data_IF_334670596468
#
_entry.id   IF_334670596468
#
_cell.length_a   1.000
_cell.length_b   1.000
_cell.length_c   1.000
_cell.angle_alpha   90.00
_cell.angle_beta   90.00
_cell.angle_gamma   90.00
#
_symmetry.space_group_name_H-M   'P 1'
#
loop_
_entity.id
_entity.type
_entity.pdbx_description
1 polymer ?
#
# COMPACT_ATOMS: atom_id res chain seq x y z
N UNK A 1 -11.85 16.45 2.26
CA UNK A 1 -12.40 14.89 1.43
C UNK A 1 -11.81 14.40 0.89
N UNK A 2 -10.58 13.77 1.51
CA UNK A 2 -9.58 12.84 0.41
C UNK A 2 -10.31 11.60 -0.25
N UNK A 3 -10.49 11.47 -1.74
CA UNK A 3 -10.96 11.09 -2.29
C UNK A 3 -10.36 9.47 -2.29
N UNK A 4 -11.04 8.54 -1.62
CA UNK A 4 -10.03 7.47 -1.44
C UNK A 4 -10.69 6.40 -2.49
N UNK A 5 -10.23 6.15 -3.09
CA UNK A 5 -10.65 5.15 -4.55
C UNK A 5 -10.69 3.62 -3.76
N UNK A 6 -10.24 3.27 -3.28
CA UNK A 6 -10.56 1.68 -2.39
C UNK A 6 -11.54 1.94 -1.04
N UNK A 7 -12.19 2.95 -0.63
CA UNK A 7 -13.05 2.75 0.66
C UNK A 7 -12.36 2.92 1.70
N UNK A 8 -10.63 2.40 1.85
CA UNK A 8 -10.19 1.85 3.21
C UNK A 8 -10.44 3.10 4.07
N UNK A 9 -10.57 1.95 5.89
CA UNK A 9 -10.72 2.72 6.72
C UNK A 9 -9.17 3.42 6.92
N UNK A 10 -9.20 4.77 6.67
CA UNK A 10 -7.00 5.21 6.84
C UNK A 10 -7.39 5.19 8.49
N UNK A 11 -5.94 5.43 9.25
CA UNK A 11 -6.19 5.34 10.32
C UNK A 11 -5.76 6.65 10.78
N UNK A 12 -6.22 7.21 11.87
CA UNK A 12 -6.30 8.64 12.73
C UNK A 12 -4.66 9.06 11.78
N UNK A 13 -4.81 10.45 11.30
CA UNK A 13 -3.80 11.02 10.75
C UNK A 13 -2.45 10.19 9.68
N UNK A 14 -3.31 9.54 9.28
CA UNK A 14 -2.33 9.30 7.77
C UNK A 14 -3.36 9.58 6.65
N UNK A 15 -2.21 10.48 6.01
CA UNK A 15 -2.79 10.90 4.37
C UNK A 15 -2.83 9.80 3.40
N UNK A 16 -3.73 10.25 2.41
CA UNK A 16 -3.98 9.35 0.95
C UNK A 16 -3.71 10.45 -0.16
N UNK A 17 -2.71 9.93 -0.59
CA UNK A 17 -1.97 10.44 -2.01
C UNK A 17 -2.66 9.59 -3.09
N UNK A 18 -3.31 9.32 -4.00
CA UNK A 18 -3.91 9.14 -5.14
C UNK A 18 -3.18 10.26 -6.58
N UNK A 19 -1.53 9.21 -6.56
CA UNK A 19 -1.09 9.56 -8.11
C UNK A 19 -2.01 9.45 -9.07
N UNK A 20 -2.32 9.64 -9.67
CA UNK A 20 -2.43 9.16 -11.23
C UNK A 20 -1.95 9.83 -12.36
N UNK A 21 -0.60 9.27 -12.85
CA UNK A 21 0.27 9.67 -13.61
C UNK A 21 -0.46 9.82 -14.84
N UNK A 22 -0.71 11.10 -15.61
CA UNK A 22 -1.51 10.99 -16.94
C UNK A 22 -1.05 10.49 -18.33
N UNK A 23 0.50 10.08 -17.77
CA UNK A 23 1.46 9.75 -19.21
C UNK A 23 2.04 8.25 -18.88
N UNK A 24 1.40 7.67 -17.83
CA UNK A 24 2.23 6.46 -17.13
C UNK A 24 0.92 5.05 -17.11
N UNK A 25 0.92 4.41 -17.64
CA UNK A 25 -0.41 3.50 -17.86
C UNK A 25 -0.57 2.72 -16.74
N UNK A 26 -0.18 3.81 -15.23
CA UNK A 26 -0.20 3.09 -14.00
C UNK A 26 -1.00 4.03 -12.67
N UNK A 27 -1.75 4.19 -12.56
CA UNK A 27 -2.17 4.38 -11.38
C UNK A 27 -1.79 4.16 -10.09
N UNK A 28 -1.47 5.30 -9.16
CA UNK A 28 -1.07 4.95 -7.53
C UNK A 28 -1.37 5.58 -6.87
N UNK A 29 -1.86 4.82 -5.54
CA UNK A 29 -2.87 5.52 -4.42
C UNK A 29 -2.01 4.69 -3.14
N UNK A 30 -1.38 5.91 -2.24
CA UNK A 30 0.11 5.76 -1.42
C UNK A 30 -1.11 6.38 0.13
N UNK A 31 -0.84 5.74 0.77
CA UNK A 31 -1.09 6.06 2.29
C UNK A 31 -0.02 6.25 2.88
N UNK A 32 0.34 7.37 3.29
CA UNK A 32 1.44 7.80 4.60
C UNK A 32 1.07 7.60 5.69
N UNK A 33 1.83 7.69 6.76
CA UNK A 33 2.21 7.40 8.71
C UNK A 33 2.18 9.05 8.52
N UNK A 34 1.69 9.67 9.13
CA UNK A 34 1.68 11.20 9.62
C UNK A 34 3.57 11.22 9.89
N UNK A 35 4.08 10.75 10.25
CA UNK A 35 5.72 10.24 10.86
C UNK A 35 6.39 10.26 9.55
N UNK A 36 6.06 9.71 8.19
CA UNK A 36 6.40 9.52 7.76
C UNK A 36 7.41 8.21 7.31
N UNK A 37 7.20 7.67 8.21
CA UNK A 37 7.84 6.14 7.82
C UNK A 37 7.29 5.19 7.95
N UNK A 38 6.15 4.98 7.44
CA UNK A 38 4.99 4.00 7.25
C UNK A 38 4.69 4.46 5.77
N UNK A 39 4.29 3.63 4.62
CA UNK A 39 3.29 3.69 3.69
C UNK A 39 2.75 2.14 3.79
N UNK A 40 1.30 2.40 2.49
CA UNK A 40 1.08 1.50 2.14
C UNK A 40 1.06 2.03 0.58
N UNK A 41 1.19 1.04 -0.14
CA UNK A 41 0.96 1.69 -1.70
C UNK A 41 0.20 0.53 -2.50
N UNK A 42 -0.89 1.22 -3.19
CA UNK A 42 -1.33 0.55 -3.74
C UNK A 42 -1.04 0.40 -5.55
N UNK A 43 -0.48 -0.32 -6.31
CA UNK A 43 -0.94 0.46 -7.88
C UNK A 43 -1.44 -0.36 -8.76
N UNK A 44 -2.15 0.03 -9.50
CA UNK A 44 -3.22 -0.30 -10.34
C UNK A 44 -2.25 0.11 -11.91
N UNK A 45 -2.04 -1.67 -12.45
CA UNK A 45 -1.52 -1.53 -13.81
C UNK A 45 -2.74 -2.22 -14.63
N UNK A 46 -2.69 -1.79 -16.02
CA UNK A 46 -2.91 -2.71 -17.09
C UNK A 46 -2.47 -3.40 -17.98
N UNK A 47 -2.66 -5.09 -17.96
CA UNK A 47 -1.88 -5.74 -19.07
C UNK A 47 -2.62 -6.21 -20.02
N UNK A 48 -3.11 -5.84 -20.97
CA UNK A 48 -3.80 -6.21 -22.39
C UNK A 48 -4.79 -5.30 -21.96
N UNK A 49 -6.09 -6.21 -21.66
CA UNK A 49 -7.55 -5.83 -21.68
C UNK A 49 -7.55 -6.05 -20.09
N UNK A 50 -7.16 -6.21 -18.75
CA UNK A 50 -7.38 -6.75 -17.65
C UNK A 50 -6.56 -5.90 -16.93
N UNK A 51 -7.04 -5.18 -16.00
CA UNK A 51 -6.46 -4.45 -14.84
C UNK A 51 -6.00 -5.10 -13.64
N UNK A 52 -4.85 -5.04 -13.31
CA UNK A 52 -4.43 -5.71 -11.94
C UNK A 52 -3.78 -4.77 -11.09
N UNK A 53 -3.90 -4.70 -9.83
CA UNK A 53 -3.28 -4.48 -9.21
C UNK A 53 -2.58 -5.27 -7.79
N UNK A 54 -0.97 -4.28 -7.38
CA UNK A 54 -0.33 -5.04 -6.30
C UNK A 54 -0.61 -3.93 -5.24
N UNK A 55 -0.15 -4.57 -4.14
CA UNK A 55 -0.16 -3.77 -2.57
C UNK A 55 1.28 -4.14 -2.05
N UNK A 56 2.00 -2.84 -1.73
CA UNK A 56 3.24 -2.38 -1.20
C UNK A 56 3.27 -2.31 -0.14
N UNK A 57 3.67 -2.77 1.24
CA UNK A 57 4.15 -2.15 2.66
C UNK A 57 5.30 -1.62 2.52
N UNK A 58 6.06 -0.16 2.78
CA UNK A 58 7.07 0.07 3.05
C UNK A 58 7.31 0.69 4.63
N UNK A 59 8.13 0.35 4.85
CA UNK A 59 8.73 0.75 6.55
C UNK A 59 9.97 1.53 6.14
N UNK A 60 10.27 2.72 7.21
CA UNK A 60 11.51 3.32 6.94
C UNK A 60 12.08 2.77 8.70
N UNK A 61 13.04 1.97 8.11
CA UNK A 61 13.93 1.23 9.16
C UNK A 61 15.79 1.83 9.17
N UNK A 62 16.34 1.54 10.35
CA UNK A 62 17.76 1.88 10.01
C UNK A 62 18.09 2.80 8.88
N UNK A 63 17.25 3.46 8.77
CA UNK A 63 17.74 4.71 7.71
C UNK A 63 17.32 4.60 6.14
N UNK A 64 16.73 3.02 6.08
CA UNK A 64 16.95 2.37 4.95
C UNK A 64 15.10 2.22 4.77
N UNK A 65 14.04 2.37 3.55
CA UNK A 65 13.44 1.90 3.43
C UNK A 65 13.66 0.29 2.95
N UNK A 66 12.39 -0.23 3.96
CA UNK A 66 12.09 -1.33 3.16
C UNK A 66 10.39 -1.78 2.90
N UNK A 67 10.84 -2.52 1.34
CA UNK A 67 9.53 -2.87 0.50
C UNK A 67 9.18 -4.34 0.98
N UNK A 68 7.81 -4.70 1.76
CA UNK A 68 7.50 -5.85 1.39
C UNK A 68 6.18 -6.09 0.60
N UNK A 69 5.94 -6.87 0.00
CA UNK A 69 5.01 -6.96 -1.07
C UNK A 69 3.89 -8.28 -0.42
N UNK A 70 2.68 -7.66 -0.47
CA UNK A 70 1.86 -8.18 0.08
C UNK A 70 0.73 -8.88 -1.05
N UNK A 71 1.40 -10.53 -1.06
CA UNK A 71 0.41 -11.09 -1.93
C UNK A 71 2.05 -12.05 -2.33
N UNK A 72 3.13 -11.94 -1.98
CA UNK A 72 3.98 -13.24 -1.96
C UNK A 72 4.45 -12.92 -3.75
N UNK A 73 4.12 -12.18 -4.89
CA UNK A 73 4.55 -12.38 -6.01
C UNK A 73 3.52 -12.31 -6.83
N UNK A 74 2.27 -12.20 -6.06
CA UNK A 74 1.00 -12.62 -7.25
C UNK A 74 0.17 -10.88 -7.20
N UNK A 75 -0.69 -11.04 -7.95
CA UNK A 75 -1.23 -9.51 -8.44
C UNK A 75 -3.11 -10.08 -8.61
N UNK A 76 -3.69 -8.97 -7.58
CA UNK A 76 -4.83 -8.85 -8.04
C UNK A 76 -5.31 -8.69 -9.20
N UNK A 77 -6.80 -9.32 -9.21
CA UNK A 77 -7.52 -8.81 -10.72
C UNK A 77 -8.70 -8.61 -10.37
N UNK A 78 -9.20 -8.23 -8.94
CA UNK A 78 -10.31 -8.26 -8.58
C UNK A 78 -10.36 -6.76 -7.24
N UNK A 79 -10.82 -5.59 -7.61
CA UNK A 79 -10.97 -4.45 -6.47
C UNK A 79 -11.49 -4.25 -5.44
N UNK A 80 -12.39 -5.77 -5.03
CA UNK A 80 -12.10 -6.12 -3.56
C UNK A 80 -11.51 -6.55 -2.66
N UNK A 81 -10.68 -7.89 -3.21
CA UNK A 81 -9.67 -8.24 -2.60
C UNK A 81 -7.95 -7.75 -2.76
N UNK A 82 -7.84 -6.82 -3.48
CA UNK A 82 -6.70 -5.68 -3.46
C UNK A 82 -7.41 -4.48 -2.04
N UNK A 83 -8.57 -4.39 -1.94
CA UNK A 83 -8.94 -3.62 -0.75
C UNK A 83 -8.67 -3.91 0.44
N UNK A 84 -9.73 -5.56 0.47
CA UNK A 84 -9.11 -6.36 1.66
C UNK A 84 -7.39 -6.73 2.00
N UNK A 85 -6.91 -6.78 1.33
CA UNK A 85 -5.13 -6.88 1.42
C UNK A 85 -4.39 -5.55 1.89
N UNK A 86 -5.17 -4.56 0.76
CA UNK A 86 -4.54 -3.21 1.41
C UNK A 86 -5.08 -2.94 3.11
N UNK A 87 -6.67 -3.37 3.36
CA UNK A 87 -7.05 -2.72 4.46
C UNK A 87 -6.38 -3.46 5.74
N UNK A 88 -6.35 -5.22 5.15
CA UNK A 88 -5.31 -5.81 6.12
C UNK A 88 -4.12 -5.27 6.41
N UNK A 89 -3.06 -4.60 5.55
CA UNK A 89 -1.59 -4.24 5.34
C UNK A 89 -1.50 -2.99 6.54
N UNK A 90 -2.91 -1.60 6.14
CA UNK A 90 -2.83 -0.85 6.76
C UNK A 90 -3.53 -1.34 8.46
N UNK A 91 -4.03 -2.02 8.73
CA UNK A 91 -4.91 -2.37 10.21
C UNK A 91 -3.21 -3.37 10.97
N UNK A 92 -2.59 -3.72 9.90
CA UNK A 92 -1.22 -4.59 10.77
C UNK A 92 -0.30 -3.29 11.12
N UNK A 93 0.11 -2.36 10.21
CA UNK A 93 0.25 -1.26 10.33
C UNK A 93 0.03 -0.24 11.15
N UNK A 94 -1.14 -0.05 11.70
CA UNK A 94 -1.86 0.83 13.10
C UNK A 94 -1.48 0.05 14.42
N UNK A 95 -1.64 -1.61 14.07
CA UNK A 95 -1.98 -2.44 15.10
C UNK A 95 -0.54 -2.72 16.05
N UNK A 96 0.28 -2.55 15.02
CA UNK A 96 1.78 -2.76 15.10
C UNK A 96 2.41 -1.68 15.53
N UNK A 97 2.46 -0.76 16.57
CA UNK A 97 3.50 -0.18 17.30
C UNK A 97 4.70 -1.00 16.89
N UNK A 98 5.24 -2.50 16.57
CA UNK A 98 5.91 -3.51 16.23
C UNK A 98 7.21 -2.82 15.38
N UNK A 99 8.52 -2.33 15.96
CA UNK A 99 9.31 -2.73 15.07
C UNK A 99 9.87 -3.69 13.90
N UNK A 100 9.58 -3.28 12.81
CA UNK A 100 10.17 -4.08 11.50
C UNK A 100 11.73 -4.47 12.16
N UNK A 101 11.75 -5.34 13.25
CA UNK A 101 12.96 -5.70 13.38
C UNK A 101 12.98 -7.27 13.35
N UNK A 102 12.38 -8.05 12.70
CA UNK A 102 12.10 -9.47 12.55
C UNK A 102 11.40 -9.71 11.19
N UNK A 103 11.75 -8.80 10.36
CA UNK A 103 11.93 -9.12 8.75
C UNK A 103 12.80 -9.58 8.05
N UNK A 104 14.31 -9.51 8.98
CA UNK A 104 15.44 -9.59 7.93
C UNK A 104 16.18 -10.68 8.19
N UNK A 105 15.40 -11.74 9.09
CA UNK A 105 15.82 -13.08 9.01
C UNK A 105 15.05 -14.20 8.64
N UNK A 106 15.24 -14.71 8.00
CA UNK A 106 14.65 -16.57 7.10
C UNK A 106 15.34 -16.49 5.53
#
# INVERSE_FOLDING_TARGET
MTDDPFSLAVPEGWTVETDVDTDEASAKTVYESPDSDRRVTITEFARGLTLYWWVDIFAFADGEWHRREVGLGDSYRDADAVSDAAQDALDRLASSGERVESIADD
#
